data_IF_283434129119
#
_entry.id   IF_283434129119
#
_cell.length_a   1.000
_cell.length_b   1.000
_cell.length_c   1.000
_cell.angle_alpha   90.00
_cell.angle_beta   90.00
_cell.angle_gamma   90.00
#
_symmetry.space_group_name_H-M   'P 1'
#
loop_
_entity.id
_entity.type
_entity.pdbx_description
1 polymer ?
2 polymer ?
#
# COMPACT_ATOMS: atom_id res chain seq x y z
N UNK A 1 -19.60 -12.52 -16.69
CA UNK A 1 -19.06 -11.41 -15.85
C UNK A 1 -19.88 -10.13 -15.96
N UNK A 2 -20.12 -9.51 -14.81
CA UNK A 2 -20.87 -8.26 -14.71
C UNK A 2 -19.89 -7.16 -14.31
N UNK A 3 -19.61 -6.23 -15.22
CA UNK A 3 -18.67 -5.15 -14.95
C UNK A 3 -19.15 -4.14 -13.90
N UNK A 4 -18.42 -4.07 -12.79
CA UNK A 4 -18.73 -3.14 -11.70
C UNK A 4 -17.83 -1.92 -11.88
N UNK A 5 -18.42 -0.74 -12.04
CA UNK A 5 -17.63 0.47 -12.25
C UNK A 5 -17.84 1.58 -11.22
N UNK A 6 -16.72 2.14 -10.76
CA UNK A 6 -16.73 3.24 -9.80
C UNK A 6 -16.02 4.44 -10.40
N UNK A 7 -16.83 5.40 -10.84
CA UNK A 7 -16.41 6.65 -11.47
C UNK A 7 -15.05 7.21 -11.06
N UNK A 8 -15.01 7.85 -9.89
CA UNK A 8 -13.78 8.45 -9.39
C UNK A 8 -12.93 7.56 -8.51
N UNK A 9 -11.61 7.50 -8.79
CA UNK A 9 -10.67 6.69 -8.02
C UNK A 9 -10.52 7.24 -6.62
N UNK A 10 -10.51 8.58 -6.52
CA UNK A 10 -10.37 9.26 -5.24
C UNK A 10 -11.30 10.47 -5.15
N UNK A 11 -11.74 10.76 -3.92
CA UNK A 11 -12.65 11.89 -3.63
C UNK A 11 -12.27 12.51 -2.29
N UNK A 12 -11.71 13.73 -2.31
CA UNK A 12 -11.30 14.45 -1.09
C UNK A 12 -12.45 15.17 -0.40
N UNK A 13 -12.50 15.05 0.93
CA UNK A 13 -13.53 15.70 1.75
C UNK A 13 -12.95 16.13 3.09
N UNK A 14 -13.37 17.29 3.59
CA UNK A 14 -12.88 17.79 4.88
C UNK A 14 -13.67 17.12 6.01
N UNK A 15 -13.01 16.85 7.14
CA UNK A 15 -13.68 16.21 8.27
C UNK A 15 -14.93 16.98 8.71
N UNK A 16 -16.06 16.29 8.78
CA UNK A 16 -17.31 16.92 9.16
C UNK A 16 -18.26 16.95 7.98
N UNK A 17 -17.71 17.08 6.77
CA UNK A 17 -18.50 17.12 5.55
C UNK A 17 -19.14 15.77 5.22
N UNK A 18 -20.07 15.80 4.27
CA UNK A 18 -20.77 14.60 3.84
C UNK A 18 -20.21 14.12 2.51
N UNK A 19 -19.93 12.83 2.43
CA UNK A 19 -19.40 12.25 1.20
C UNK A 19 -20.41 11.37 0.49
N UNK A 20 -20.34 11.38 -0.83
CA UNK A 20 -21.20 10.59 -1.68
C UNK A 20 -20.35 9.87 -2.71
N UNK A 21 -20.29 8.55 -2.57
CA UNK A 21 -19.53 7.70 -3.48
C UNK A 21 -20.50 6.99 -4.39
N UNK A 22 -20.21 6.99 -5.69
CA UNK A 22 -21.09 6.33 -6.65
C UNK A 22 -20.52 5.01 -7.14
N UNK A 23 -21.43 4.10 -7.48
CA UNK A 23 -21.09 2.79 -8.01
C UNK A 23 -22.05 2.51 -9.13
N UNK A 24 -21.57 1.80 -10.15
CA UNK A 24 -22.39 1.46 -11.29
C UNK A 24 -22.14 0.04 -11.77
N UNK A 25 -23.24 -0.70 -11.96
CA UNK A 25 -23.20 -2.08 -12.41
C UNK A 25 -23.35 -2.19 -13.94
N UNK A 26 -23.14 -3.40 -14.45
CA UNK A 26 -23.23 -3.67 -15.88
C UNK A 26 -24.63 -4.00 -16.37
N UNK A 27 -25.35 -4.80 -15.58
CA UNK A 27 -26.70 -5.22 -15.94
C UNK A 27 -27.79 -4.57 -15.08
N UNK A 28 -28.16 -5.25 -13.99
CA UNK A 28 -29.18 -4.80 -13.04
C UNK A 28 -29.23 -5.86 -11.95
N UNK A 29 -28.93 -5.43 -10.74
CA UNK A 29 -28.90 -6.33 -9.60
C UNK A 29 -30.23 -6.49 -8.87
N UNK A 30 -31.34 -6.41 -9.60
CA UNK A 30 -32.66 -6.58 -8.99
C UNK A 30 -32.99 -8.08 -8.93
N UNK A 31 -33.98 -8.46 -8.13
CA UNK A 31 -34.31 -9.88 -7.97
C UNK A 31 -35.76 -10.30 -8.25
N UNK A 32 -36.68 -9.56 -7.62
CA UNK A 32 -38.14 -9.75 -7.67
C UNK A 32 -38.52 -10.08 -6.23
N UNK A 33 -37.55 -10.58 -5.49
CA UNK A 33 -37.71 -10.90 -4.07
C UNK A 33 -37.93 -9.54 -3.41
N UNK A 34 -37.59 -8.48 -4.17
CA UNK A 34 -37.74 -7.12 -3.73
C UNK A 34 -36.41 -6.52 -3.32
N UNK A 35 -35.36 -7.34 -3.38
CA UNK A 35 -34.02 -6.92 -2.98
C UNK A 35 -33.04 -6.75 -4.13
N UNK A 36 -32.14 -5.78 -3.96
CA UNK A 36 -31.09 -5.49 -4.93
C UNK A 36 -29.78 -5.96 -4.27
N UNK A 37 -29.16 -6.98 -4.86
CA UNK A 37 -27.93 -7.57 -4.33
C UNK A 37 -26.65 -6.76 -4.50
N UNK A 38 -26.51 -5.72 -3.67
CA UNK A 38 -25.35 -4.83 -3.69
C UNK A 38 -24.64 -4.83 -2.34
N UNK A 39 -23.30 -4.75 -2.38
CA UNK A 39 -22.49 -4.76 -1.16
C UNK A 39 -21.39 -3.71 -1.13
N UNK A 40 -21.22 -3.10 0.04
CA UNK A 40 -20.20 -2.06 0.24
C UNK A 40 -19.25 -2.53 1.32
N UNK A 41 -17.95 -2.42 1.04
CA UNK A 41 -16.90 -2.80 1.97
C UNK A 41 -15.92 -1.65 2.14
N UNK A 42 -15.05 -1.73 3.15
CA UNK A 42 -14.08 -0.68 3.43
C UNK A 42 -12.69 -1.16 3.83
N UNK A 43 -11.78 -1.21 2.86
CA UNK A 43 -10.40 -1.59 3.14
C UNK A 43 -9.85 -0.34 3.83
N UNK A 44 -8.99 -0.49 4.83
CA UNK A 44 -8.58 0.71 5.56
C UNK A 44 -7.26 0.82 6.33
N UNK A 45 -6.11 0.74 5.65
CA UNK A 45 -5.75 0.56 4.25
C UNK A 45 -4.87 -0.70 4.24
N UNK A 46 -4.19 -0.90 5.37
CA UNK A 46 -3.34 -2.05 5.58
C UNK A 46 -4.13 -2.94 6.53
N UNK A 47 -5.42 -2.64 6.60
CA UNK A 47 -6.38 -3.37 7.42
C UNK A 47 -7.23 -4.15 6.42
N UNK A 48 -8.10 -5.02 6.91
CA UNK A 48 -8.97 -5.82 6.03
C UNK A 48 -10.32 -5.14 5.81
N UNK A 49 -10.93 -5.35 4.63
CA UNK A 49 -12.22 -4.73 4.32
C UNK A 49 -13.27 -5.13 5.36
N UNK A 50 -14.25 -4.26 5.56
CA UNK A 50 -15.31 -4.52 6.53
C UNK A 50 -16.66 -4.22 5.88
N UNK A 51 -17.61 -5.12 6.07
CA UNK A 51 -18.94 -4.93 5.49
C UNK A 51 -19.61 -3.70 6.11
N UNK A 52 -20.05 -2.78 5.26
CA UNK A 52 -20.72 -1.58 5.73
C UNK A 52 -22.22 -1.67 5.51
N UNK A 53 -22.62 -1.99 4.29
CA UNK A 53 -24.03 -2.08 3.91
C UNK A 53 -24.31 -3.29 3.01
N UNK A 54 -25.35 -4.06 3.34
CA UNK A 54 -25.73 -5.22 2.53
C UNK A 54 -27.12 -5.05 1.93
N UNK A 55 -27.35 -5.74 0.82
CA UNK A 55 -28.62 -5.69 0.11
C UNK A 55 -29.03 -4.24 -0.19
N UNK A 56 -28.02 -3.47 -0.56
CA UNK A 56 -28.14 -2.05 -0.92
C UNK A 56 -28.47 -1.04 0.17
N UNK A 57 -29.55 -1.26 0.91
CA UNK A 57 -29.99 -0.31 1.95
C UNK A 57 -29.95 -0.83 3.39
N UNK A 58 -29.05 -1.75 3.68
CA UNK A 58 -28.97 -2.30 5.03
C UNK A 58 -27.65 -2.15 5.77
N UNK A 59 -27.67 -1.34 6.81
CA UNK A 59 -26.51 -1.07 7.64
C UNK A 59 -26.15 -2.33 8.41
N UNK A 60 -25.00 -2.92 8.08
CA UNK A 60 -24.54 -4.12 8.77
C UNK A 60 -24.40 -3.85 10.27
N UNK A 61 -24.05 -4.87 11.03
CA UNK A 61 -23.87 -4.70 12.47
C UNK A 61 -22.57 -3.95 12.75
N UNK A 62 -22.53 -3.21 13.85
CA UNK A 62 -21.35 -2.45 14.22
C UNK A 62 -21.12 -1.18 13.42
N UNK A 63 -21.69 -1.11 12.21
CA UNK A 63 -21.56 0.04 11.33
C UNK A 63 -22.37 1.24 11.86
N UNK A 64 -21.72 2.41 12.02
CA UNK A 64 -22.35 3.63 12.53
C UNK A 64 -23.59 4.10 11.78
N UNK A 65 -24.40 4.89 12.49
CA UNK A 65 -25.65 5.49 12.01
C UNK A 65 -25.47 6.49 10.86
N UNK A 66 -24.24 6.96 10.65
CA UNK A 66 -23.95 7.95 9.60
C UNK A 66 -23.79 7.44 8.17
N UNK A 67 -23.50 6.15 8.00
CA UNK A 67 -23.37 5.59 6.65
C UNK A 67 -24.75 5.28 6.10
N UNK A 68 -24.90 5.33 4.78
CA UNK A 68 -26.20 5.06 4.15
C UNK A 68 -26.16 4.70 2.66
N UNK A 69 -26.80 3.57 2.34
CA UNK A 69 -26.86 3.09 0.98
C UNK A 69 -28.19 3.37 0.31
N UNK A 70 -28.14 3.77 -0.96
CA UNK A 70 -29.33 4.10 -1.73
C UNK A 70 -29.07 3.95 -3.24
N UNK A 71 -30.16 3.94 -4.00
CA UNK A 71 -30.04 3.81 -5.45
C UNK A 71 -31.09 2.84 -5.98
N UNK A 72 -31.01 2.54 -7.27
CA UNK A 72 -31.95 1.60 -7.89
C UNK A 72 -31.50 1.21 -9.29
N UNK A 73 -31.70 -0.06 -9.63
CA UNK A 73 -31.32 -0.55 -10.94
C UNK A 73 -29.83 -0.69 -11.09
N UNK A 74 -29.19 0.31 -11.69
CA UNK A 74 -27.75 0.31 -11.92
C UNK A 74 -27.00 1.46 -11.23
N UNK A 75 -27.74 2.40 -10.65
CA UNK A 75 -27.16 3.55 -9.96
C UNK A 75 -27.18 3.37 -8.44
N UNK A 76 -25.99 3.24 -7.84
CA UNK A 76 -25.88 3.02 -6.40
C UNK A 76 -25.05 4.09 -5.72
N UNK A 77 -25.45 4.47 -4.51
CA UNK A 77 -24.79 5.53 -3.77
C UNK A 77 -24.57 5.35 -2.25
N UNK A 78 -23.30 5.38 -1.84
CA UNK A 78 -22.93 5.28 -0.44
C UNK A 78 -22.87 6.72 0.08
N UNK A 79 -23.26 6.93 1.33
CA UNK A 79 -23.24 8.27 1.90
C UNK A 79 -22.85 8.34 3.38
N UNK A 80 -21.80 9.10 3.65
CA UNK A 80 -21.29 9.31 5.00
C UNK A 80 -21.76 10.70 5.47
N UNK A 81 -22.45 10.77 6.62
CA UNK A 81 -22.95 12.04 7.15
C UNK A 81 -21.84 12.98 7.61
N UNK A 82 -21.07 12.53 8.58
CA UNK A 82 -19.96 13.30 9.12
C UNK A 82 -18.69 12.51 8.89
N UNK A 83 -17.81 13.01 8.02
CA UNK A 83 -16.55 12.32 7.73
C UNK A 83 -15.58 12.41 8.91
N UNK A 84 -15.18 11.26 9.42
CA UNK A 84 -14.25 11.22 10.53
C UNK A 84 -12.96 10.59 10.02
N UNK A 85 -11.88 10.75 10.78
CA UNK A 85 -10.57 10.23 10.39
C UNK A 85 -10.53 8.75 10.06
N UNK A 86 -11.29 7.95 10.81
CA UNK A 86 -11.34 6.51 10.60
C UNK A 86 -11.88 6.13 9.22
N UNK A 87 -12.89 6.85 8.75
CA UNK A 87 -13.51 6.58 7.45
C UNK A 87 -12.55 6.58 6.25
N UNK A 88 -11.31 7.04 6.45
CA UNK A 88 -10.35 7.07 5.35
C UNK A 88 -10.08 5.68 4.80
N UNK A 89 -10.06 5.57 3.47
CA UNK A 89 -9.79 4.29 2.83
C UNK A 89 -10.42 4.10 1.46
N UNK A 90 -10.24 2.91 0.89
CA UNK A 90 -10.83 2.57 -0.40
C UNK A 90 -12.17 1.94 -0.11
N UNK A 91 -13.21 2.43 -0.77
CA UNK A 91 -14.54 1.89 -0.59
C UNK A 91 -14.88 1.01 -1.77
N UNK A 92 -15.31 -0.21 -1.48
CA UNK A 92 -15.63 -1.18 -2.54
C UNK A 92 -17.10 -1.54 -2.64
N UNK A 93 -17.62 -1.52 -3.87
CA UNK A 93 -19.02 -1.89 -4.11
C UNK A 93 -18.92 -3.16 -4.93
N UNK A 94 -19.55 -4.21 -4.44
CA UNK A 94 -19.52 -5.51 -5.09
C UNK A 94 -20.89 -6.15 -5.19
N UNK A 95 -21.13 -6.82 -6.31
CA UNK A 95 -22.39 -7.49 -6.55
C UNK A 95 -22.34 -8.95 -6.15
N UNK A 96 -23.47 -9.48 -5.70
CA UNK A 96 -23.58 -10.87 -5.27
C UNK A 96 -24.84 -11.45 -5.93
N UNK A 97 -24.97 -11.27 -7.25
CA UNK A 97 -26.13 -11.77 -7.97
C UNK A 97 -25.78 -12.92 -8.92
N UNK A 98 -25.01 -12.61 -9.95
CA UNK A 98 -24.59 -13.62 -10.92
C UNK A 98 -23.17 -14.09 -10.64
N UNK A 99 -22.76 -15.12 -11.36
CA UNK A 99 -21.43 -15.69 -11.22
C UNK A 99 -20.55 -15.38 -12.42
N UNK A 100 -19.28 -15.04 -12.17
CA UNK A 100 -18.73 -14.95 -10.82
C UNK A 100 -19.04 -13.59 -10.19
N UNK A 101 -18.75 -13.44 -8.90
CA UNK A 101 -18.99 -12.19 -8.20
C UNK A 101 -17.94 -11.15 -8.58
N UNK A 102 -18.39 -9.95 -8.95
CA UNK A 102 -17.48 -8.88 -9.36
C UNK A 102 -17.36 -7.72 -8.38
N UNK A 103 -16.16 -7.16 -8.30
CA UNK A 103 -15.88 -6.04 -7.41
C UNK A 103 -15.56 -4.77 -8.20
N UNK A 104 -16.10 -3.64 -7.75
CA UNK A 104 -15.84 -2.37 -8.41
C UNK A 104 -14.38 -1.97 -8.24
N UNK A 105 -13.91 -1.06 -9.09
CA UNK A 105 -12.53 -0.57 -9.05
C UNK A 105 -12.07 -0.13 -7.65
N UNK A 106 -12.78 0.84 -7.07
CA UNK A 106 -12.44 1.32 -5.74
C UNK A 106 -12.26 2.82 -5.66
N UNK A 107 -13.10 3.47 -4.86
CA UNK A 107 -13.02 4.91 -4.68
C UNK A 107 -12.42 5.22 -3.30
N UNK A 108 -11.27 5.88 -3.30
CA UNK A 108 -10.56 6.24 -2.08
C UNK A 108 -11.02 7.59 -1.52
N UNK A 109 -11.07 7.69 -0.19
CA UNK A 109 -11.47 8.93 0.47
C UNK A 109 -10.25 9.62 1.06
N UNK A 110 -9.95 10.80 0.53
CA UNK A 110 -8.83 11.59 0.99
C UNK A 110 -9.31 12.76 1.82
N UNK A 111 -8.45 13.20 2.73
CA UNK A 111 -8.75 14.30 3.61
C UNK A 111 -8.24 15.65 3.10
N UNK A 112 -9.09 16.66 3.27
CA UNK A 112 -8.76 18.03 2.87
C UNK A 112 -8.20 18.78 4.07
N UNK A 113 -7.54 19.91 3.79
CA UNK A 113 -6.96 20.77 4.81
C UNK A 113 -6.29 21.95 4.12
N UNK A 114 -5.64 22.79 4.91
CA UNK A 114 -4.95 23.95 4.36
C UNK A 114 -3.73 23.50 3.58
N UNK A 115 -3.38 24.26 2.54
CA UNK A 115 -2.23 23.95 1.70
C UNK A 115 -0.94 24.10 2.50
N UNK A 116 0.01 23.19 2.29
CA UNK A 116 1.31 23.23 2.95
C UNK A 116 2.37 23.06 1.89
N UNK A 117 3.54 23.66 2.11
CA UNK A 117 4.63 23.61 1.14
C UNK A 117 5.59 22.46 1.39
N UNK A 118 6.06 21.81 0.31
CA UNK A 118 6.99 20.69 0.41
C UNK A 118 8.38 21.10 0.89
N UNK A 119 8.83 20.47 1.97
CA UNK A 119 10.14 20.74 2.54
C UNK A 119 11.15 19.87 1.79
N UNK A 120 11.41 20.25 0.54
CA UNK A 120 12.36 19.56 -0.34
C UNK A 120 13.77 19.48 0.25
N UNK A 121 14.48 18.41 -0.08
CA UNK A 121 15.84 18.16 0.38
C UNK A 121 16.58 17.30 -0.66
N UNK A 122 17.86 17.59 -0.88
CA UNK A 122 18.65 16.83 -1.84
C UNK A 122 19.93 16.30 -1.18
N UNK A 123 20.25 15.03 -1.42
CA UNK A 123 21.42 14.42 -0.83
C UNK A 123 22.34 13.78 -1.86
N UNK A 124 23.65 14.06 -1.76
CA UNK A 124 24.66 13.53 -2.68
C UNK A 124 24.91 12.04 -2.36
N UNK A 125 25.43 11.27 -3.33
CA UNK A 125 25.72 9.84 -3.14
C UNK A 125 26.66 9.61 -1.97
N UNK A 126 26.44 8.55 -1.21
CA UNK A 126 27.29 8.24 -0.07
C UNK A 126 28.66 7.77 -0.53
N UNK A 127 29.67 8.07 0.27
CA UNK A 127 31.06 7.70 -0.02
C UNK A 127 31.17 6.20 -0.25
N UNK A 128 30.39 5.45 0.53
CA UNK A 128 30.35 4.00 0.48
C UNK A 128 29.70 3.45 -0.79
N UNK A 129 28.65 4.11 -1.28
CA UNK A 129 27.97 3.69 -2.49
C UNK A 129 28.84 3.91 -3.71
N UNK A 130 29.56 5.02 -3.71
CA UNK A 130 30.44 5.36 -4.81
C UNK A 130 31.52 4.29 -5.00
N UNK A 131 32.12 3.85 -3.91
CA UNK A 131 33.17 2.82 -3.95
C UNK A 131 32.66 1.49 -4.51
N UNK A 132 31.34 1.37 -4.61
CA UNK A 132 30.72 0.16 -5.14
C UNK A 132 30.46 0.27 -6.65
N UNK A 133 30.83 1.41 -7.23
CA UNK A 133 30.64 1.61 -8.64
C UNK A 133 29.34 2.27 -9.08
N UNK A 134 28.46 2.57 -8.12
CA UNK A 134 27.20 3.20 -8.45
C UNK A 134 27.05 4.55 -7.77
N UNK A 135 26.11 5.37 -8.25
CA UNK A 135 25.89 6.69 -7.67
C UNK A 135 24.41 7.06 -7.67
N UNK A 136 23.87 7.30 -6.48
CA UNK A 136 22.47 7.68 -6.36
C UNK A 136 22.26 9.02 -5.64
N UNK A 137 21.50 9.90 -6.27
CA UNK A 137 21.20 11.21 -5.72
C UNK A 137 19.76 11.18 -5.22
N UNK A 138 19.58 11.34 -3.92
CA UNK A 138 18.26 11.31 -3.29
C UNK A 138 17.66 12.69 -3.01
N UNK A 139 16.39 12.87 -3.39
CA UNK A 139 15.67 14.12 -3.16
C UNK A 139 14.34 13.88 -2.44
N UNK A 140 14.27 14.35 -1.20
CA UNK A 140 13.07 14.20 -0.38
C UNK A 140 12.21 15.46 -0.37
N UNK A 141 10.92 15.30 -0.63
CA UNK A 141 9.98 16.43 -0.61
C UNK A 141 9.02 16.01 0.49
N UNK A 142 9.36 16.38 1.73
CA UNK A 142 8.60 16.01 2.92
C UNK A 142 7.08 16.20 2.98
N UNK A 143 6.60 17.03 3.91
CA UNK A 143 5.16 17.22 4.09
C UNK A 143 4.54 18.27 3.19
N UNK A 144 3.54 17.86 2.40
CA UNK A 144 2.87 18.78 1.48
C UNK A 144 1.46 18.35 1.10
N UNK A 145 0.66 19.33 0.70
CA UNK A 145 -0.72 19.11 0.29
C UNK A 145 -1.13 20.25 -0.65
N UNK A 146 -1.88 19.95 -1.72
CA UNK A 146 -2.37 18.63 -2.15
C UNK A 146 -1.29 17.62 -2.56
N UNK A 147 -1.75 16.43 -2.98
CA UNK A 147 -0.89 15.32 -3.39
C UNK A 147 -0.09 15.59 -4.66
N UNK A 148 -0.67 16.38 -5.55
CA UNK A 148 -0.04 16.73 -6.82
C UNK A 148 1.26 17.51 -6.65
N UNK A 149 2.28 17.09 -7.40
CA UNK A 149 3.60 17.69 -7.39
C UNK A 149 4.38 17.10 -8.57
N UNK A 150 5.40 17.82 -9.03
CA UNK A 150 6.19 17.35 -10.17
C UNK A 150 7.69 17.57 -9.94
N UNK A 151 8.47 16.48 -10.03
CA UNK A 151 9.92 16.54 -9.83
C UNK A 151 10.67 16.39 -11.15
N UNK A 152 11.41 17.43 -11.52
CA UNK A 152 12.19 17.41 -12.76
C UNK A 152 13.66 17.39 -12.41
N UNK A 153 14.31 16.26 -12.64
CA UNK A 153 15.74 16.13 -12.37
C UNK A 153 16.60 16.80 -13.43
N UNK A 154 17.54 17.62 -12.98
CA UNK A 154 18.43 18.34 -13.89
C UNK A 154 19.88 18.00 -13.57
N UNK A 155 20.65 17.75 -14.63
CA UNK A 155 22.06 17.44 -14.47
C UNK A 155 22.85 18.38 -15.37
N UNK A 156 23.38 19.44 -14.78
CA UNK A 156 24.12 20.44 -15.52
C UNK A 156 23.17 21.14 -16.51
N UNK A 157 21.96 21.43 -16.03
CA UNK A 157 20.98 22.11 -16.86
C UNK A 157 20.19 21.25 -17.82
N UNK A 158 20.57 19.99 -17.95
CA UNK A 158 19.85 19.07 -18.83
C UNK A 158 18.96 18.15 -18.00
N UNK A 159 17.70 18.08 -18.42
CA UNK A 159 16.70 17.27 -17.76
C UNK A 159 16.96 15.77 -17.90
N UNK A 160 17.02 15.07 -16.76
CA UNK A 160 17.24 13.62 -16.77
C UNK A 160 15.88 12.95 -16.62
N UNK A 161 15.51 12.18 -17.64
CA UNK A 161 14.22 11.49 -17.71
C UNK A 161 14.31 9.97 -17.58
N UNK A 162 15.53 9.42 -17.70
CA UNK A 162 15.74 7.97 -17.61
C UNK A 162 16.69 7.61 -16.47
N UNK A 163 16.16 6.95 -15.45
CA UNK A 163 16.97 6.54 -14.32
C UNK A 163 16.45 7.02 -12.97
N UNK A 164 15.25 7.59 -12.97
CA UNK A 164 14.61 8.13 -11.76
C UNK A 164 13.52 7.20 -11.20
N UNK A 165 13.52 7.00 -9.88
CA UNK A 165 12.52 6.17 -9.22
C UNK A 165 11.83 6.86 -8.03
N UNK A 166 10.56 7.17 -8.23
CA UNK A 166 9.71 7.87 -7.26
C UNK A 166 9.08 6.91 -6.24
N UNK A 167 8.66 7.47 -5.11
CA UNK A 167 8.03 6.70 -4.02
C UNK A 167 7.25 7.62 -3.06
N UNK A 168 5.93 7.71 -3.26
CA UNK A 168 5.03 8.53 -2.45
C UNK A 168 4.40 7.77 -1.30
N UNK A 169 4.48 8.33 -0.09
CA UNK A 169 3.88 7.68 1.08
C UNK A 169 2.37 7.91 1.04
N UNK A 170 1.62 7.15 1.86
CA UNK A 170 0.18 7.31 1.92
C UNK A 170 -0.11 8.58 2.73
N UNK A 171 -1.36 9.04 2.74
CA UNK A 171 -1.73 10.25 3.48
C UNK A 171 -1.56 10.04 4.98
N UNK A 172 -0.77 10.93 5.60
CA UNK A 172 -0.50 10.84 7.03
C UNK A 172 -1.79 10.98 7.85
N UNK A 173 -1.89 10.13 8.87
CA UNK A 173 -3.03 10.10 9.77
C UNK A 173 -3.11 11.30 10.67
N UNK A 174 -1.95 11.79 11.08
CA UNK A 174 -1.84 12.93 12.00
C UNK A 174 -2.02 14.34 11.39
N UNK A 175 -1.12 14.76 10.51
CA UNK A 175 -1.22 16.09 9.90
C UNK A 175 -1.91 16.14 8.54
N UNK A 176 -2.31 14.97 8.04
CA UNK A 176 -2.99 14.83 6.74
C UNK A 176 -2.17 15.28 5.53
N UNK A 177 -0.84 15.19 5.63
CA UNK A 177 0.07 15.59 4.54
C UNK A 177 0.52 14.42 3.68
N UNK A 178 1.35 14.74 2.68
CA UNK A 178 1.88 13.75 1.74
C UNK A 178 3.39 13.89 1.60
N UNK A 179 4.10 12.76 1.55
CA UNK A 179 5.55 12.76 1.38
C UNK A 179 5.96 11.99 0.14
N UNK A 180 7.14 12.30 -0.38
CA UNK A 180 7.66 11.67 -1.59
C UNK A 180 9.19 11.57 -1.53
N UNK A 181 9.75 10.60 -2.26
CA UNK A 181 11.20 10.40 -2.30
C UNK A 181 11.69 10.08 -3.71
N UNK A 182 12.22 11.11 -4.37
CA UNK A 182 12.73 10.96 -5.73
C UNK A 182 14.20 10.59 -5.70
N UNK A 183 14.52 9.46 -6.33
CA UNK A 183 15.88 8.96 -6.39
C UNK A 183 16.36 8.74 -7.82
N UNK A 184 17.51 9.34 -8.13
CA UNK A 184 18.12 9.21 -9.45
C UNK A 184 19.37 8.33 -9.30
N UNK A 185 19.58 7.42 -10.24
CA UNK A 185 20.74 6.53 -10.16
C UNK A 185 21.62 6.55 -11.41
N UNK A 186 22.94 6.58 -11.20
CA UNK A 186 23.91 6.62 -12.30
C UNK A 186 24.97 5.52 -12.18
N UNK A 187 26.01 5.64 -13.02
CA UNK A 187 27.08 4.64 -13.06
C UNK A 187 28.43 4.96 -12.40
N UNK A 188 28.57 6.12 -11.75
CA UNK A 188 29.83 6.51 -11.11
C UNK A 188 30.88 6.38 -12.22
N UNK A 189 30.61 7.10 -13.29
CA UNK A 189 31.43 7.12 -14.48
C UNK A 189 30.78 8.26 -15.25
N UNK A 190 29.46 8.36 -15.06
CA UNK A 190 28.63 9.38 -15.66
C UNK A 190 28.41 10.44 -14.58
N UNK A 191 28.62 10.05 -13.32
CA UNK A 191 28.46 10.93 -12.18
C UNK A 191 29.65 11.87 -12.04
N UNK A 192 30.85 11.34 -12.22
CA UNK A 192 32.07 12.12 -12.11
C UNK A 192 32.19 13.20 -13.20
N UNK A 193 31.64 12.94 -14.37
CA UNK A 193 31.70 13.88 -15.49
C UNK A 193 30.94 15.18 -15.26
N UNK A 194 29.96 15.15 -14.36
CA UNK A 194 29.15 16.33 -14.08
C UNK A 194 29.46 17.13 -12.82
N UNK A 195 28.94 18.35 -12.78
CA UNK A 195 29.16 19.28 -11.66
C UNK A 195 27.93 19.40 -10.78
N UNK A 196 26.86 19.91 -11.37
CA UNK A 196 25.60 20.15 -10.67
C UNK A 196 24.47 19.17 -10.94
N UNK A 197 23.70 18.89 -9.90
CA UNK A 197 22.55 17.99 -9.94
C UNK A 197 21.41 18.70 -9.23
N UNK A 198 20.36 19.02 -9.98
CA UNK A 198 19.22 19.74 -9.43
C UNK A 198 17.94 18.93 -9.31
N UNK A 199 17.25 19.11 -8.20
CA UNK A 199 15.97 18.46 -7.95
C UNK A 199 14.92 19.56 -7.94
N UNK A 200 14.18 19.70 -9.04
CA UNK A 200 13.15 20.74 -9.13
C UNK A 200 11.77 20.18 -8.78
N UNK A 201 10.95 20.98 -8.12
CA UNK A 201 9.62 20.55 -7.71
C UNK A 201 8.54 21.61 -7.94
N UNK A 202 7.62 21.33 -8.87
CA UNK A 202 6.54 22.24 -9.19
C UNK A 202 5.31 21.92 -8.34
N UNK A 203 5.00 22.79 -7.39
CA UNK A 203 3.84 22.57 -6.52
C UNK A 203 2.95 23.82 -6.48
N UNK A 204 1.70 23.63 -6.06
CA UNK A 204 0.71 24.71 -5.96
C UNK A 204 1.13 25.81 -5.01
N UNK A 205 1.88 25.44 -3.98
CA UNK A 205 2.36 26.40 -2.97
C UNK A 205 3.66 27.12 -3.38
N UNK A 206 3.73 27.53 -4.65
CA UNK A 206 4.91 28.23 -5.18
C UNK A 206 4.64 28.80 -6.58
N UNK A 207 4.87 30.11 -6.72
CA UNK A 207 4.68 30.81 -7.99
C UNK A 207 5.68 30.27 -9.01
N UNK A 208 6.83 29.86 -8.50
CA UNK A 208 7.91 29.32 -9.29
C UNK A 208 8.38 28.01 -8.65
N UNK A 209 8.98 27.10 -9.43
CA UNK A 209 9.49 25.81 -8.97
C UNK A 209 10.50 25.83 -7.84
N UNK A 210 10.31 24.95 -6.86
CA UNK A 210 11.23 24.84 -5.74
C UNK A 210 12.48 24.12 -6.25
N UNK A 211 13.61 24.79 -6.17
CA UNK A 211 14.86 24.23 -6.65
C UNK A 211 15.87 23.94 -5.55
N UNK A 212 16.30 22.68 -5.49
CA UNK A 212 17.32 22.24 -4.54
C UNK A 212 18.43 21.64 -5.37
N UNK A 213 19.66 22.11 -5.11
CA UNK A 213 20.81 21.66 -5.86
C UNK A 213 22.09 21.51 -5.04
N UNK A 214 23.08 20.90 -5.69
CA UNK A 214 24.40 20.67 -5.12
C UNK A 214 25.41 20.52 -6.27
N UNK A 215 26.63 21.00 -6.04
CA UNK A 215 27.69 20.92 -7.04
C UNK A 215 28.80 20.01 -6.49
N UNK A 216 29.33 19.14 -7.32
CA UNK A 216 30.38 18.21 -6.88
C UNK A 216 31.54 18.89 -6.16
N UNK A 217 32.32 19.71 -6.87
CA UNK A 217 33.43 20.42 -6.23
C UNK A 217 32.88 21.61 -5.45
N UNK A 218 32.39 21.32 -4.24
CA UNK A 218 31.78 22.31 -3.35
C UNK A 218 31.76 21.78 -1.91
N UNK A 219 32.70 22.25 -1.10
CA UNK A 219 32.79 21.82 0.30
C UNK A 219 32.52 22.98 1.26
N UNK B 1 -15.29 -12.02 19.85
CA UNK B 1 -13.97 -12.66 19.67
C UNK B 1 -14.00 -13.58 18.45
N UNK B 2 -14.91 -13.38 17.52
CA UNK B 2 -15.01 -14.17 16.30
C UNK B 2 -13.91 -13.66 15.35
N UNK B 3 -12.99 -14.53 15.00
CA UNK B 3 -11.89 -14.13 14.11
C UNK B 3 -11.40 -15.23 13.18
N UNK B 4 -10.72 -14.79 12.13
CA UNK B 4 -10.16 -15.69 11.12
C UNK B 4 -8.69 -15.34 10.96
N UNK B 5 -7.82 -16.30 11.25
CA UNK B 5 -6.38 -16.07 11.13
C UNK B 5 -5.77 -16.89 10.01
N UNK B 6 -5.20 -16.17 9.05
CA UNK B 6 -4.56 -16.78 7.91
C UNK B 6 -3.10 -17.11 8.18
N UNK B 7 -2.55 -18.01 7.36
CA UNK B 7 -1.17 -18.47 7.48
C UNK B 7 -0.10 -17.39 7.56
N UNK B 8 -0.04 -16.54 6.55
CA UNK B 8 0.96 -15.50 6.54
C UNK B 8 1.83 -15.58 5.29
N UNK B 9 2.93 -14.80 5.23
CA UNK B 9 3.89 -14.71 4.12
C UNK B 9 4.28 -16.03 3.46
N UNK B 10 4.16 -16.07 2.13
CA UNK B 10 4.49 -17.26 1.36
C UNK B 10 5.72 -17.16 0.44
N UNK B 11 6.59 -18.15 0.64
CA UNK B 11 7.89 -18.34 -0.03
C UNK B 11 7.92 -19.16 -1.34
N UNK B 12 7.23 -18.73 -2.39
CA UNK B 12 7.24 -19.54 -3.62
C UNK B 12 7.92 -19.07 -4.90
N UNK B 13 8.34 -20.07 -5.68
CA UNK B 13 9.01 -19.92 -6.97
C UNK B 13 8.04 -20.36 -8.07
N UNK B 14 8.27 -19.95 -9.32
CA UNK B 14 7.41 -20.29 -10.46
C UNK B 14 7.23 -21.80 -10.67
N UNK B 15 6.02 -22.20 -11.07
CA UNK B 15 5.74 -23.61 -11.32
C UNK B 15 5.38 -24.46 -10.10
N UNK B 16 5.83 -24.04 -8.92
CA UNK B 16 5.55 -24.78 -7.68
C UNK B 16 4.10 -24.58 -7.23
N UNK B 17 3.85 -24.88 -5.96
CA UNK B 17 2.52 -24.72 -5.39
C UNK B 17 2.64 -24.25 -3.94
N UNK B 18 1.53 -23.78 -3.38
CA UNK B 18 1.51 -23.28 -2.02
C UNK B 18 0.14 -23.47 -1.37
N UNK B 19 0.14 -23.76 -0.08
CA UNK B 19 -1.09 -23.99 0.67
C UNK B 19 -1.39 -22.89 1.68
N UNK B 20 -2.43 -22.10 1.39
CA UNK B 20 -2.83 -21.00 2.26
C UNK B 20 -3.81 -21.50 3.31
N UNK B 21 -3.70 -20.97 4.52
CA UNK B 21 -4.58 -21.37 5.62
C UNK B 21 -5.54 -20.23 6.01
N UNK B 22 -6.51 -20.54 6.87
CA UNK B 22 -7.49 -19.56 7.35
C UNK B 22 -8.34 -20.16 8.46
N UNK B 23 -7.79 -20.20 9.67
CA UNK B 23 -8.49 -20.75 10.81
C UNK B 23 -9.58 -19.81 11.31
N UNK B 24 -10.76 -20.38 11.55
CA UNK B 24 -11.90 -19.63 12.04
C UNK B 24 -12.09 -19.89 13.54
N UNK B 25 -12.51 -18.86 14.28
CA UNK B 25 -12.73 -18.96 15.72
C UNK B 25 -13.95 -18.14 16.16
N UNK B 26 -14.39 -18.39 17.39
CA UNK B 26 -15.52 -17.67 17.94
C UNK B 26 -16.90 -18.05 17.44
N UNK B 27 -17.00 -19.06 16.59
CA UNK B 27 -18.29 -19.48 16.06
C UNK B 27 -18.24 -20.88 15.47
N UNK B 28 -19.41 -21.43 15.16
CA UNK B 28 -19.51 -22.77 14.58
C UNK B 28 -19.03 -22.69 13.14
N UNK B 29 -17.89 -23.32 12.88
CA UNK B 29 -17.26 -23.33 11.57
C UNK B 29 -18.11 -23.92 10.43
N UNK B 30 -18.92 -24.92 10.74
CA UNK B 30 -19.74 -25.59 9.73
C UNK B 30 -21.01 -24.90 9.22
N UNK B 31 -21.56 -23.96 9.98
CA UNK B 31 -22.78 -23.29 9.54
C UNK B 31 -22.56 -21.91 8.91
N UNK B 32 -21.44 -21.77 8.20
CA UNK B 32 -21.08 -20.52 7.52
C UNK B 32 -20.11 -20.79 6.36
N UNK B 33 -20.41 -20.24 5.19
CA UNK B 33 -19.56 -20.41 4.01
C UNK B 33 -18.24 -19.66 4.17
N UNK B 34 -17.28 -19.99 3.31
CA UNK B 34 -15.98 -19.36 3.33
C UNK B 34 -15.46 -18.98 1.93
N UNK B 35 -15.62 -17.71 1.57
CA UNK B 35 -15.13 -17.24 0.28
C UNK B 35 -13.64 -16.99 0.33
N UNK B 36 -13.03 -16.82 -0.84
CA UNK B 36 -11.60 -16.56 -0.96
C UNK B 36 -11.38 -15.49 -2.01
N UNK B 37 -10.87 -14.34 -1.58
CA UNK B 37 -10.63 -13.25 -2.51
C UNK B 37 -9.15 -12.98 -2.80
N UNK B 38 -8.89 -12.55 -4.03
CA UNK B 38 -7.55 -12.22 -4.49
C UNK B 38 -7.45 -10.71 -4.67
N UNK B 39 -6.27 -10.16 -4.40
CA UNK B 39 -6.06 -8.72 -4.56
C UNK B 39 -4.66 -8.37 -5.01
N UNK B 40 -4.56 -7.88 -6.25
CA UNK B 40 -3.29 -7.46 -6.82
C UNK B 40 -2.86 -6.21 -6.05
N UNK B 41 -1.53 -5.99 -5.89
CA UNK B 41 -0.92 -4.86 -5.19
C UNK B 41 -1.72 -3.55 -5.12
N UNK B 42 -2.56 -3.31 -6.13
CA UNK B 42 -3.38 -2.12 -6.16
C UNK B 42 -4.28 -2.10 -7.37
N UNK B 43 -4.56 -3.28 -7.93
CA UNK B 43 -5.41 -3.38 -9.11
C UNK B 43 -6.90 -3.50 -8.79
N UNK B 44 -7.23 -3.94 -7.57
CA UNK B 44 -8.62 -4.07 -7.20
C UNK B 44 -8.88 -5.19 -6.21
N UNK B 45 -9.95 -5.95 -6.44
CA UNK B 45 -10.30 -7.08 -5.59
C UNK B 45 -11.19 -8.06 -6.37
N UNK B 46 -10.98 -9.36 -6.20
CA UNK B 46 -11.80 -10.34 -6.92
C UNK B 46 -12.07 -11.70 -6.26
N UNK B 47 -13.24 -12.25 -6.54
CA UNK B 47 -13.70 -13.52 -6.00
C UNK B 47 -13.05 -14.73 -6.66
N UNK B 48 -12.69 -15.70 -5.83
CA UNK B 48 -12.08 -16.93 -6.31
C UNK B 48 -13.07 -18.07 -6.17
N UNK B 49 -13.58 -18.26 -4.95
CA UNK B 49 -14.55 -19.31 -4.69
C UNK B 49 -14.91 -19.54 -3.23
N UNK B 50 -16.08 -20.12 -3.00
CA UNK B 50 -16.53 -20.40 -1.64
C UNK B 50 -16.58 -21.91 -1.39
N UNK B 51 -16.74 -22.29 -0.12
CA UNK B 51 -16.81 -23.69 0.25
C UNK B 51 -17.64 -23.92 1.50
N UNK B 52 -18.68 -24.74 1.34
CA UNK B 52 -19.57 -25.08 2.44
C UNK B 52 -18.85 -26.09 3.34
N UNK B 53 -18.51 -25.69 4.57
CA UNK B 53 -17.81 -26.57 5.52
C UNK B 53 -18.69 -27.65 6.18
N UNK B 54 -19.97 -27.68 5.84
CA UNK B 54 -20.87 -28.68 6.38
C UNK B 54 -20.82 -29.90 5.48
N UNK B 55 -20.39 -29.65 4.26
CA UNK B 55 -20.23 -30.66 3.21
C UNK B 55 -19.38 -29.95 2.17
N UNK B 56 -18.17 -30.46 1.97
CA UNK B 56 -17.20 -29.89 1.04
C UNK B 56 -17.61 -29.46 -0.37
N UNK B 57 -18.90 -29.19 -0.59
CA UNK B 57 -19.37 -28.75 -1.90
C UNK B 57 -18.75 -27.39 -2.18
N UNK B 58 -18.03 -27.30 -3.31
CA UNK B 58 -17.36 -26.06 -3.68
C UNK B 58 -17.85 -25.50 -5.00
N UNK B 59 -17.66 -24.19 -5.15
CA UNK B 59 -18.06 -23.48 -6.36
C UNK B 59 -16.89 -22.53 -6.65
N UNK B 60 -16.32 -22.65 -7.84
CA UNK B 60 -15.19 -21.80 -8.23
C UNK B 60 -15.49 -20.82 -9.33
N UNK B 61 -14.57 -19.87 -9.50
CA UNK B 61 -14.64 -18.86 -10.52
C UNK B 61 -14.05 -19.60 -11.72
N UNK B 62 -14.76 -19.61 -12.85
CA UNK B 62 -14.27 -20.30 -14.04
C UNK B 62 -12.86 -19.86 -14.42
N UNK B 63 -12.49 -18.64 -14.02
CA UNK B 63 -11.18 -18.07 -14.32
C UNK B 63 -10.09 -18.45 -13.33
N UNK B 64 -10.47 -19.08 -12.23
CA UNK B 64 -9.52 -19.51 -11.20
C UNK B 64 -9.57 -21.02 -10.97
N UNK B 65 -10.57 -21.65 -11.58
CA UNK B 65 -10.75 -23.09 -11.50
C UNK B 65 -9.61 -23.69 -12.31
N UNK B 66 -9.01 -24.77 -11.81
CA UNK B 66 -7.89 -25.38 -12.50
C UNK B 66 -6.59 -24.75 -12.06
N UNK B 67 -6.61 -24.15 -10.86
CA UNK B 67 -5.45 -23.51 -10.25
C UNK B 67 -5.72 -23.35 -8.75
N UNK B 68 -7.01 -23.25 -8.41
CA UNK B 68 -7.45 -23.10 -7.02
C UNK B 68 -8.23 -24.32 -6.52
N UNK B 69 -7.84 -24.83 -5.36
CA UNK B 69 -8.47 -26.01 -4.77
C UNK B 69 -8.77 -25.80 -3.28
N UNK B 70 -9.98 -25.35 -2.99
CA UNK B 70 -10.43 -25.11 -1.62
C UNK B 70 -10.76 -26.44 -0.97
N UNK B 71 -10.27 -26.64 0.25
CA UNK B 71 -10.52 -27.87 1.00
C UNK B 71 -10.61 -27.48 2.47
N UNK B 72 -11.67 -27.90 3.14
CA UNK B 72 -11.85 -27.58 4.55
C UNK B 72 -11.24 -28.64 5.46
N UNK B 73 -11.46 -28.49 6.76
CA UNK B 73 -10.92 -29.42 7.75
C UNK B 73 -11.79 -29.39 9.00
N UNK B 74 -12.89 -30.13 8.95
CA UNK B 74 -13.82 -30.20 10.06
C UNK B 74 -13.25 -30.97 11.27
N UNK B 75 -11.93 -31.11 11.29
CA UNK B 75 -11.25 -31.77 12.40
C UNK B 75 -11.35 -30.81 13.58
N UNK B 76 -11.40 -29.53 13.24
CA UNK B 76 -11.50 -28.45 14.20
C UNK B 76 -12.27 -27.27 13.60
N UNK B 77 -11.57 -26.33 12.97
CA UNK B 77 -12.20 -25.16 12.36
C UNK B 77 -11.31 -24.44 11.34
N UNK B 78 -10.52 -25.20 10.59
CA UNK B 78 -9.60 -24.63 9.59
C UNK B 78 -10.06 -24.72 8.12
N UNK B 79 -9.46 -23.87 7.28
CA UNK B 79 -9.76 -23.80 5.83
C UNK B 79 -8.47 -23.61 5.02
N UNK B 80 -8.42 -24.20 3.83
CA UNK B 80 -7.23 -24.13 2.98
C UNK B 80 -7.56 -23.84 1.52
N UNK B 81 -6.54 -23.37 0.81
CA UNK B 81 -6.62 -23.07 -0.62
C UNK B 81 -5.27 -23.31 -1.25
N UNK B 82 -5.25 -24.19 -2.25
CA UNK B 82 -4.03 -24.52 -2.95
C UNK B 82 -3.98 -23.79 -4.27
N UNK B 83 -2.80 -23.25 -4.57
CA UNK B 83 -2.56 -22.53 -5.81
C UNK B 83 -1.46 -23.25 -6.55
N UNK B 84 -1.84 -23.95 -7.62
CA UNK B 84 -0.91 -24.71 -8.43
C UNK B 84 -0.56 -24.05 -9.76
N UNK B 85 0.61 -24.38 -10.30
CA UNK B 85 1.09 -23.81 -11.56
C UNK B 85 1.23 -22.30 -11.44
N UNK B 86 1.87 -21.87 -10.37
CA UNK B 86 2.06 -20.46 -10.10
C UNK B 86 2.86 -19.72 -11.13
N UNK B 87 2.37 -18.53 -11.46
CA UNK B 87 3.00 -17.62 -12.40
C UNK B 87 3.14 -16.31 -11.63
N UNK B 88 3.88 -15.35 -12.19
CA UNK B 88 4.07 -14.05 -11.54
C UNK B 88 2.75 -13.29 -11.44
N UNK B 89 1.73 -13.76 -12.18
CA UNK B 89 0.40 -13.14 -12.20
C UNK B 89 -0.37 -13.56 -10.94
N UNK B 90 0.25 -14.39 -10.11
CA UNK B 90 -0.36 -14.87 -8.87
C UNK B 90 0.20 -14.15 -7.65
N UNK B 91 1.23 -13.33 -7.85
CA UNK B 91 1.85 -12.58 -6.76
C UNK B 91 0.82 -11.55 -6.29
N UNK B 92 0.20 -11.81 -5.14
CA UNK B 92 -0.82 -10.91 -4.60
C UNK B 92 -1.26 -11.26 -3.18
N UNK B 93 -2.27 -10.54 -2.69
CA UNK B 93 -2.83 -10.75 -1.36
C UNK B 93 -4.15 -11.51 -1.47
N UNK B 94 -4.29 -12.57 -0.69
CA UNK B 94 -5.50 -13.38 -0.71
C UNK B 94 -6.23 -13.33 0.61
N UNK B 95 -7.51 -12.98 0.56
CA UNK B 95 -8.34 -12.88 1.74
C UNK B 95 -9.31 -14.05 1.84
N UNK B 96 -9.72 -14.34 3.07
CA UNK B 96 -10.67 -15.42 3.33
C UNK B 96 -11.78 -14.81 4.17
N UNK B 97 -12.96 -14.71 3.59
CA UNK B 97 -14.10 -14.13 4.26
C UNK B 97 -15.21 -15.12 4.55
N UNK B 98 -15.81 -14.97 5.72
CA UNK B 98 -16.92 -15.79 6.16
C UNK B 98 -18.15 -15.36 5.36
N UNK B 99 -19.29 -16.00 5.60
CA UNK B 99 -20.50 -15.62 4.91
C UNK B 99 -21.79 -16.08 5.58
N UNK B 100 -22.74 -15.15 5.64
CA UNK B 100 -24.06 -15.41 6.24
C UNK B 100 -25.01 -15.74 5.08
N UNK B 101 -24.68 -16.78 4.32
CA UNK B 101 -25.43 -17.25 3.16
C UNK B 101 -26.94 -17.02 3.22
N UNK B 102 -27.64 -17.81 4.03
CA UNK B 102 -29.07 -17.73 4.14
C UNK B 102 -29.76 -16.35 4.26
N UNK B 103 -29.89 -15.76 5.44
CA UNK B 103 -30.61 -14.50 5.49
C UNK B 103 -29.98 -13.24 4.90
N UNK B 104 -28.82 -12.83 5.41
CA UNK B 104 -28.19 -11.63 4.91
C UNK B 104 -27.43 -11.73 3.58
N UNK B 105 -26.71 -12.83 3.37
CA UNK B 105 -25.88 -13.04 2.17
C UNK B 105 -24.73 -12.05 2.28
N UNK B 106 -24.40 -11.76 3.54
CA UNK B 106 -23.36 -10.79 3.85
C UNK B 106 -22.05 -11.37 4.36
N UNK B 107 -20.96 -11.04 3.66
CA UNK B 107 -19.63 -11.50 4.06
C UNK B 107 -19.19 -10.73 5.31
N UNK B 108 -19.59 -11.26 6.46
CA UNK B 108 -19.32 -10.68 7.77
C UNK B 108 -17.86 -10.31 8.04
N UNK B 109 -17.09 -11.27 8.56
CA UNK B 109 -15.69 -11.06 8.91
C UNK B 109 -14.71 -11.48 7.83
N UNK B 110 -13.44 -11.10 8.03
CA UNK B 110 -12.37 -11.39 7.07
C UNK B 110 -11.06 -11.74 7.76
N UNK B 111 -10.16 -12.38 7.00
CA UNK B 111 -8.85 -12.73 7.52
C UNK B 111 -7.94 -11.55 7.23
N UNK B 112 -6.67 -11.66 7.59
CA UNK B 112 -5.72 -10.58 7.33
C UNK B 112 -5.04 -10.69 5.97
N UNK B 113 -5.46 -11.69 5.20
CA UNK B 113 -4.88 -11.89 3.88
C UNK B 113 -3.51 -12.52 3.94
N UNK B 114 -3.10 -13.17 2.85
CA UNK B 114 -1.79 -13.80 2.79
C UNK B 114 -1.05 -13.33 1.55
N UNK B 115 0.09 -12.68 1.76
CA UNK B 115 0.89 -12.17 0.65
C UNK B 115 1.72 -13.28 0.02
N UNK B 116 1.31 -13.70 -1.17
CA UNK B 116 2.02 -14.75 -1.89
C UNK B 116 2.97 -14.08 -2.89
N UNK B 117 4.26 -14.36 -2.75
CA UNK B 117 5.26 -13.78 -3.64
C UNK B 117 5.96 -14.83 -4.48
N UNK B 118 5.78 -14.75 -5.80
CA UNK B 118 6.38 -15.68 -6.76
C UNK B 118 7.31 -14.94 -7.71
N UNK B 119 8.61 -14.96 -7.42
CA UNK B 119 9.59 -14.25 -8.25
C UNK B 119 10.54 -15.14 -9.07
N UNK B 120 11.39 -14.49 -9.85
CA UNK B 120 12.38 -15.15 -10.68
C UNK B 120 13.42 -15.88 -9.82
N UNK B 121 13.02 -16.20 -8.60
CA UNK B 121 13.83 -16.93 -7.62
C UNK B 121 15.09 -16.22 -7.10
N UNK B 122 14.98 -14.93 -6.83
CA UNK B 122 16.13 -14.20 -6.31
C UNK B 122 16.06 -14.14 -4.78
N UNK B 123 17.15 -13.69 -4.17
CA UNK B 123 17.28 -13.51 -2.72
C UNK B 123 18.60 -12.79 -2.48
N UNK B 124 18.53 -11.54 -2.04
CA UNK B 124 19.74 -10.77 -1.81
C UNK B 124 19.66 -9.81 -0.62
N UNK B 125 20.74 -9.72 0.18
CA UNK B 125 20.82 -8.84 1.35
C UNK B 125 21.01 -7.41 0.87
N UNK B 126 20.39 -6.44 1.57
CA UNK B 126 20.50 -5.04 1.18
C UNK B 126 21.87 -4.44 1.41
N UNK B 127 22.04 -3.23 0.87
CA UNK B 127 23.25 -2.47 1.03
C UNK B 127 22.72 -1.18 1.61
N UNK B 128 23.14 -0.85 2.82
CA UNK B 128 22.66 0.37 3.44
C UNK B 128 23.69 1.50 3.31
N UNK B 129 23.23 2.61 2.73
CA UNK B 129 24.07 3.78 2.53
C UNK B 129 23.50 4.95 3.29
N UNK B 130 24.32 5.59 4.15
CA UNK B 130 23.91 6.74 4.96
C UNK B 130 23.74 8.01 4.13
N UNK B 131 22.65 8.75 4.36
CA UNK B 131 22.40 9.99 3.63
C UNK B 131 22.54 11.21 4.51
N UNK B 132 23.57 12.01 4.23
CA UNK B 132 23.83 13.24 4.95
C UNK B 132 23.93 14.34 3.90
N UNK B 133 23.54 15.57 4.27
CA UNK B 133 23.57 16.74 3.36
C UNK B 133 24.96 17.04 2.81
N UNK B 134 25.05 18.13 2.04
CA UNK B 134 26.33 18.52 1.49
C UNK B 134 26.84 19.79 2.16
N UNK B 135 25.98 20.38 3.00
CA UNK B 135 26.26 21.59 3.75
C UNK B 135 25.04 21.86 4.63
N UNK B 136 25.20 22.71 5.64
CA UNK B 136 24.09 23.03 6.52
C UNK B 136 24.41 24.17 7.48
N UNK B 137 23.66 25.25 7.37
CA UNK B 137 23.84 26.40 8.25
C UNK B 137 23.19 26.10 9.61
N UNK B 138 23.70 26.73 10.67
CA UNK B 138 23.16 26.53 12.01
C UNK B 138 21.75 27.13 12.09
N UNK B 139 21.53 28.25 11.39
CA UNK B 139 20.24 28.93 11.34
C UNK B 139 19.19 27.98 10.78
N UNK B 140 19.60 27.16 9.82
CA UNK B 140 18.74 26.15 9.21
C UNK B 140 18.61 25.09 10.31
N UNK B 141 17.64 25.27 11.19
CA UNK B 141 17.42 24.36 12.31
C UNK B 141 17.15 22.91 11.95
N UNK B 142 15.91 22.56 11.67
CA UNK B 142 15.60 21.17 11.34
C UNK B 142 16.44 20.57 10.22
N UNK B 143 17.40 19.73 10.61
CA UNK B 143 18.29 19.05 9.67
C UNK B 143 17.65 17.71 9.32
N UNK B 144 17.64 17.39 8.03
CA UNK B 144 17.08 16.14 7.58
C UNK B 144 18.19 15.22 7.09
N UNK B 145 18.13 13.97 7.52
CA UNK B 145 19.11 12.95 7.16
C UNK B 145 18.35 11.79 6.56
N UNK B 146 19.08 10.77 6.12
CA UNK B 146 18.42 9.62 5.54
C UNK B 146 19.21 8.33 5.48
N UNK B 147 18.52 7.26 5.10
CA UNK B 147 19.11 5.95 4.96
C UNK B 147 18.59 5.29 3.69
N UNK B 148 19.50 5.05 2.76
CA UNK B 148 19.15 4.42 1.49
C UNK B 148 19.48 2.94 1.55
N UNK B 149 18.44 2.12 1.47
CA UNK B 149 18.54 0.67 1.48
C UNK B 149 18.30 0.20 0.04
N UNK B 150 19.37 -0.23 -0.61
CA UNK B 150 19.29 -0.65 -2.01
C UNK B 150 19.79 -2.07 -2.28
N UNK B 151 19.14 -2.72 -3.26
CA UNK B 151 19.51 -4.06 -3.68
C UNK B 151 19.12 -5.24 -2.80
N UNK B 152 17.84 -5.35 -2.44
CA UNK B 152 17.41 -6.46 -1.59
C UNK B 152 16.20 -7.25 -2.11
N UNK B 153 16.02 -8.43 -1.53
CA UNK B 153 14.93 -9.33 -1.88
C UNK B 153 14.90 -10.50 -0.90
N UNK B 154 13.72 -10.86 -0.39
CA UNK B 154 12.42 -10.24 -0.67
C UNK B 154 12.02 -9.32 0.47
N UNK B 155 10.82 -8.76 0.37
CA UNK B 155 10.28 -7.89 1.40
C UNK B 155 10.13 -8.70 2.70
N UNK B 156 10.09 -8.02 3.85
CA UNK B 156 10.17 -6.57 4.02
C UNK B 156 11.49 -6.17 4.68
N UNK B 157 11.58 -4.93 5.13
CA UNK B 157 12.77 -4.44 5.81
C UNK B 157 12.37 -3.65 7.05
N UNK B 158 13.12 -3.85 8.12
CA UNK B 158 12.88 -3.16 9.38
C UNK B 158 13.83 -1.98 9.51
N UNK B 159 13.30 -0.78 9.23
CA UNK B 159 14.06 0.46 9.31
C UNK B 159 13.71 1.25 10.57
N UNK B 160 14.74 1.57 11.35
CA UNK B 160 14.57 2.32 12.57
C UNK B 160 15.69 3.36 12.60
N UNK B 161 15.53 4.42 13.37
CA UNK B 161 16.55 5.46 13.39
C UNK B 161 17.67 5.49 14.41
N UNK B 162 17.37 5.30 15.69
CA UNK B 162 18.44 5.28 16.68
C UNK B 162 18.56 3.87 17.24
N UNK B 163 17.42 3.38 17.71
CA UNK B 163 17.24 2.05 18.28
C UNK B 163 15.76 1.97 18.61
N UNK B 164 15.04 2.99 18.15
CA UNK B 164 13.61 3.09 18.40
C UNK B 164 13.31 4.36 19.18
N UNK B 165 14.36 5.06 19.60
CA UNK B 165 14.23 6.29 20.37
C UNK B 165 13.68 7.41 19.50
N UNK B 166 14.27 7.58 18.32
CA UNK B 166 13.83 8.61 17.38
C UNK B 166 12.56 8.15 16.69
N UNK B 167 11.43 8.63 17.22
CA UNK B 167 10.11 8.28 16.69
C UNK B 167 9.59 9.33 15.71
N UNK B 168 9.46 10.57 16.19
CA UNK B 168 8.94 11.67 15.37
C UNK B 168 9.89 12.13 14.26
N UNK B 169 9.32 12.44 13.10
CA UNK B 169 10.10 12.89 11.97
C UNK B 169 10.52 11.77 11.04
N UNK B 170 10.23 10.54 11.41
CA UNK B 170 10.57 9.36 10.62
C UNK B 170 9.63 9.15 9.44
N UNK B 171 10.21 9.16 8.24
CA UNK B 171 9.47 8.93 7.00
C UNK B 171 10.12 7.76 6.25
N UNK B 172 9.58 6.57 6.45
CA UNK B 172 10.07 5.35 5.79
C UNK B 172 9.27 5.09 4.51
N UNK B 173 9.87 5.38 3.36
CA UNK B 173 9.23 5.23 2.07
C UNK B 173 8.98 3.82 1.54
N UNK B 174 7.86 3.65 0.82
CA UNK B 174 7.42 2.39 0.21
C UNK B 174 8.44 1.95 -0.82
N UNK B 175 8.93 0.72 -0.67
CA UNK B 175 9.92 0.17 -1.58
C UNK B 175 9.36 -0.07 -2.98
N UNK B 176 10.09 0.42 -3.98
CA UNK B 176 9.72 0.25 -5.37
C UNK B 176 10.69 -0.75 -5.99
N UNK B 177 10.14 -1.70 -6.74
CA UNK B 177 10.95 -2.75 -7.38
C UNK B 177 11.85 -2.22 -8.50
N UNK B 178 13.13 -2.57 -8.42
CA UNK B 178 14.11 -2.18 -9.44
C UNK B 178 13.90 -3.17 -10.57
N UNK B 179 14.95 -3.91 -10.92
CA UNK B 179 14.85 -4.92 -11.98
C UNK B 179 14.40 -6.24 -11.34
N UNK B 180 15.23 -6.76 -10.43
CA UNK B 180 14.92 -8.01 -9.72
C UNK B 180 15.09 -7.80 -8.22
N UNK B 181 15.24 -6.53 -7.83
CA UNK B 181 15.45 -6.16 -6.44
C UNK B 181 14.60 -5.00 -5.93
N UNK B 182 14.50 -4.91 -4.61
CA UNK B 182 13.75 -3.86 -3.94
C UNK B 182 14.68 -2.76 -3.44
N UNK B 183 14.12 -1.55 -3.30
CA UNK B 183 14.89 -0.42 -2.81
C UNK B 183 13.97 0.58 -2.14
N UNK B 184 14.36 1.00 -0.94
CA UNK B 184 13.59 2.01 -0.21
C UNK B 184 14.55 2.97 0.45
N UNK B 185 14.00 3.99 1.10
CA UNK B 185 14.80 4.99 1.78
C UNK B 185 13.94 5.70 2.81
N UNK B 186 14.56 6.05 3.94
CA UNK B 186 13.86 6.75 5.01
C UNK B 186 14.61 8.02 5.39
N UNK B 187 13.90 9.00 5.93
CA UNK B 187 14.51 10.26 6.34
C UNK B 187 13.93 10.75 7.66
N UNK B 188 14.71 11.57 8.35
CA UNK B 188 14.29 12.14 9.64
C UNK B 188 14.66 13.61 9.75
N UNK B 189 13.73 14.38 10.32
CA UNK B 189 13.89 15.81 10.54
C UNK B 189 14.30 16.02 12.00
N UNK B 190 15.58 16.31 12.21
CA UNK B 190 16.13 16.52 13.55
C UNK B 190 16.64 17.96 13.70
N UNK B 191 16.43 18.57 14.89
CA UNK B 191 16.88 19.96 15.11
C UNK B 191 18.40 20.11 14.83
N UNK B 192 18.80 21.32 14.42
CA UNK B 192 20.21 21.59 14.10
C UNK B 192 21.12 21.57 15.33
N UNK B 193 20.53 21.40 16.50
CA UNK B 193 21.30 21.38 17.74
C UNK B 193 21.81 19.99 18.11
N UNK B 194 20.95 18.96 18.05
CA UNK B 194 21.40 17.61 18.40
C UNK B 194 22.38 16.95 17.42
N UNK B 195 21.98 16.82 16.16
CA UNK B 195 22.82 16.18 15.15
C UNK B 195 24.35 16.39 15.19
N UNK B 196 24.80 17.65 15.11
CA UNK B 196 26.25 17.91 15.16
C UNK B 196 27.02 17.24 16.30
N UNK B 197 26.44 17.22 17.49
CA UNK B 197 27.08 16.62 18.65
C UNK B 197 26.35 15.38 19.23
N UNK B 198 25.59 14.70 18.37
CA UNK B 198 24.84 13.50 18.75
C UNK B 198 24.80 12.55 17.56
N UNK B 199 24.97 11.26 17.83
CA UNK B 199 24.97 10.27 16.76
C UNK B 199 23.58 9.87 16.30
N UNK B 200 23.48 9.57 15.01
CA UNK B 200 22.25 9.14 14.38
C UNK B 200 22.67 7.94 13.52
N UNK B 201 22.17 6.77 13.90
CA UNK B 201 22.50 5.51 13.24
C UNK B 201 21.24 4.70 12.95
N UNK B 202 20.87 4.58 11.67
CA UNK B 202 19.67 3.81 11.33
C UNK B 202 19.88 2.31 11.37
N UNK B 203 18.96 1.64 12.05
CA UNK B 203 19.01 0.20 12.22
C UNK B 203 18.19 -0.50 11.13
N UNK B 204 18.91 -1.12 10.21
CA UNK B 204 18.29 -1.86 9.11
C UNK B 204 18.32 -3.35 9.41
N UNK B 205 17.20 -4.03 9.17
CA UNK B 205 17.13 -5.47 9.42
C UNK B 205 16.48 -6.19 8.26
N UNK B 206 17.11 -7.28 7.85
CA UNK B 206 16.64 -8.13 6.76
C UNK B 206 16.53 -9.54 7.33
N UNK B 207 15.31 -9.94 7.74
CA UNK B 207 15.10 -11.29 8.30
C UNK B 207 15.41 -12.38 7.28
N UNK B 208 14.97 -12.17 6.04
CA UNK B 208 15.18 -13.12 4.94
C UNK B 208 16.62 -13.58 4.80
N UNK B 209 17.57 -12.67 5.01
CA UNK B 209 18.99 -12.99 4.93
C UNK B 209 19.61 -13.09 6.32
N UNK B 210 18.82 -12.68 7.33
CA UNK B 210 19.26 -12.71 8.71
C UNK B 210 20.48 -11.81 8.95
N UNK B 211 20.39 -10.57 8.49
CA UNK B 211 21.49 -9.60 8.64
C UNK B 211 21.05 -8.29 9.28
N UNK B 212 21.88 -7.78 10.19
CA UNK B 212 21.62 -6.53 10.90
C UNK B 212 22.73 -5.54 10.57
N UNK B 213 22.37 -4.40 9.99
CA UNK B 213 23.35 -3.38 9.61
C UNK B 213 23.07 -2.01 10.22
N UNK B 214 24.00 -1.51 11.01
CA UNK B 214 23.90 -0.20 11.64
C UNK B 214 24.89 0.73 10.95
N UNK B 215 24.39 1.87 10.48
CA UNK B 215 25.23 2.82 9.77
C UNK B 215 25.09 4.25 10.30
N UNK B 216 26.20 4.79 10.80
CA UNK B 216 26.20 6.15 11.34
C UNK B 216 26.12 7.19 10.24
N UNK B 217 25.37 8.24 10.52
CA UNK B 217 25.24 9.32 9.56
C UNK B 217 26.26 10.39 9.92
N UNK B 218 27.21 10.65 9.00
CA UNK B 218 28.24 11.66 9.20
C UNK B 218 28.44 12.52 7.93
#
# INVERSE_FOLDING_TARGET
DIVMTQAAPSVPVTPGESLSISCRSSKSLLHSNGDTFLYWFLQRPGQSPQLLIYRMSNLASGVPDRFSGSGSGTAFTLRVSRVEAEDVGVYYCMQHLEYPFTFGAGTKLELKRADAAPTVSIFPPSSEQLTSGGASVVCFLNNFYPKDINVKWKIDGSERQNGVLNSWTDQDSKDSTYSMSSTLTLTKDEYERHNSYTCEATHKTSTSPIVKSFNRNEC
QIQLQQSGPELVKPGASVKISCKASGYTFTDYYINWMKQKPGQGLEWIGWIDPGSGNTKYNEKFKGKATLTVDTSSSTAYMQLSSLTSEDTAVYFCAREKTTYYYAMDYWGQGTSVTVSAAKTTPPSVYPLAPGSAAQTNSMVTLGCLVKGYFPEPVTVTWNSGSLSSGVHTFPAVLQSDLYTLSSSVTVPSSPRPSETVTCNVAHPASSTKVDKKIV
#
